data_IF_173267924020
#
_entry.id   IF_173267924020
#
_cell.length_a   1.000
_cell.length_b   1.000
_cell.length_c   1.000
_cell.angle_alpha   90.00
_cell.angle_beta   90.00
_cell.angle_gamma   90.00
#
_symmetry.space_group_name_H-M   'P 1'
#
loop_
_entity.id
_entity.type
_entity.pdbx_description
1 polymer ?
#
# COMPACT_ATOMS: atom_id res chain seq x y z
N UNK A 1 31.67 20.73 12.18
CA UNK A 1 30.99 19.87 12.99
C UNK A 1 29.60 19.42 12.40
N UNK A 2 29.75 17.92 11.47
CA UNK A 2 28.24 17.82 10.70
C UNK A 2 27.60 16.50 11.16
N UNK A 3 26.94 16.61 11.91
CA UNK A 3 26.04 15.85 12.85
C UNK A 3 25.68 14.86 11.41
N UNK A 4 26.28 13.72 11.89
CA UNK A 4 25.45 12.29 11.11
C UNK A 4 24.65 11.92 11.09
N UNK A 5 23.10 12.68 10.96
CA UNK A 5 21.99 11.81 11.55
C UNK A 5 22.28 10.42 10.78
N UNK A 6 21.72 9.15 11.46
CA UNK A 6 21.91 7.80 11.05
C UNK A 6 20.36 7.41 10.59
N UNK A 7 19.71 7.50 9.45
CA UNK A 7 18.56 6.89 8.62
C UNK A 7 18.59 5.87 9.02
N UNK A 8 17.68 5.61 10.13
CA UNK A 8 16.89 4.14 10.50
C UNK A 8 15.98 3.31 9.17
N UNK A 9 16.59 2.63 8.73
CA UNK A 9 15.72 2.10 7.67
C UNK A 9 14.48 -0.13 8.70
N UNK A 10 13.45 0.71 8.19
CA UNK A 10 12.49 -0.30 8.87
C UNK A 10 12.36 -0.96 7.48
N UNK A 11 12.27 -2.39 7.06
CA UNK A 11 11.11 -2.99 6.22
C UNK A 11 9.63 -2.42 6.23
N UNK A 12 9.24 -3.59 5.36
CA UNK A 12 7.83 -3.26 5.16
C UNK A 12 7.14 -3.92 4.41
N UNK A 13 6.76 -4.93 4.93
CA UNK A 13 6.58 -5.96 4.27
C UNK A 13 4.97 -6.24 3.46
N UNK A 14 5.53 -6.70 1.71
CA UNK A 14 4.24 -6.60 1.09
C UNK A 14 3.97 -8.37 0.44
N UNK A 15 4.66 -9.47 1.54
CA UNK A 15 4.35 -10.50 1.74
C UNK A 15 5.39 -11.73 1.17
N UNK A 16 6.49 -10.75 1.71
CA UNK A 16 7.90 -11.52 0.98
C UNK A 16 7.64 -13.37 1.69
N UNK A 17 6.91 -13.67 3.05
CA UNK A 17 6.90 -14.88 3.22
C UNK A 17 5.97 -15.59 2.70
N UNK A 18 4.72 -15.21 2.24
CA UNK A 18 3.89 -15.78 1.32
C UNK A 18 4.42 -15.72 -0.26
N UNK A 19 5.10 -14.74 -0.58
CA UNK A 19 5.96 -14.79 -1.80
C UNK A 19 5.37 -14.02 -2.96
N UNK A 20 4.00 -13.18 -2.10
CA UNK A 20 3.04 -12.55 -3.02
C UNK A 20 3.83 -11.18 -3.47
N UNK A 21 5.22 -10.49 -2.82
CA UNK A 21 6.18 -10.14 -3.68
C UNK A 21 6.61 -9.70 -5.10
N UNK A 22 6.70 -11.16 -5.40
CA UNK A 22 7.12 -11.84 -6.68
C UNK A 22 5.89 -12.30 -7.28
N UNK A 23 6.15 -11.54 -8.49
CA UNK A 23 4.69 -10.98 -9.20
C UNK A 23 5.45 -10.54 -10.78
N UNK A 24 4.15 -10.94 -11.84
CA UNK A 24 4.74 -10.96 -13.43
C UNK A 24 3.46 -9.57 -13.44
N UNK A 25 4.46 -8.12 -13.95
CA UNK A 25 3.95 -7.10 -14.57
C UNK A 25 3.93 -7.34 -15.62
N UNK A 26 2.15 -7.95 -15.50
CA UNK A 26 1.79 -7.75 -17.43
C UNK A 26 0.64 -6.71 -17.41
N UNK A 27 0.23 -5.71 -16.53
CA UNK A 27 -0.98 -5.11 -16.69
C UNK A 27 -0.07 -3.97 -14.76
N UNK A 28 -0.29 -3.20 -14.69
CA UNK A 28 -0.93 -2.21 -13.51
C UNK A 28 -1.05 -2.69 -12.30
N UNK A 29 -0.57 -3.17 -11.44
CA UNK A 29 -0.80 -3.57 -10.07
C UNK A 29 -0.94 -2.72 -8.85
N UNK A 30 -1.40 -3.34 -7.88
CA UNK A 30 -1.47 -2.40 -6.18
C UNK A 30 -0.86 -3.48 -5.61
N UNK A 31 0.39 -2.60 -5.24
CA UNK A 31 1.57 -3.59 -4.14
C UNK A 31 0.53 -2.91 -2.76
N UNK A 32 0.23 -4.16 -1.61
CA UNK A 32 -0.11 -3.50 -0.55
C UNK A 32 0.95 -4.11 0.62
N UNK A 33 0.97 -3.09 1.83
CA UNK A 33 1.51 -3.63 3.06
C UNK A 33 0.23 -4.05 3.68
N UNK A 34 0.46 -4.69 4.77
CA UNK A 34 -0.78 -4.91 5.89
C UNK A 34 -0.10 -4.08 6.93
N UNK A 35 -0.88 -3.20 7.46
CA UNK A 35 -0.29 -2.51 8.82
C UNK A 35 -0.91 -3.31 10.25
N UNK A 36 -0.30 -4.08 10.28
CA UNK A 36 -0.58 -5.15 11.38
C UNK A 36 0.57 -4.76 12.81
N UNK A 37 0.60 -5.67 13.85
CA UNK A 37 0.99 -4.53 15.06
C UNK A 37 2.88 -5.03 14.82
N UNK A 38 3.25 -5.98 13.43
CA UNK A 38 4.79 -6.08 13.37
C UNK A 38 5.00 -4.88 12.30
N UNK A 39 4.19 -4.04 11.92
CA UNK A 39 4.23 -2.84 11.02
C UNK A 39 5.00 -1.10 11.38
N UNK A 40 6.33 -0.94 10.76
CA UNK A 40 6.36 0.46 11.34
C UNK A 40 5.27 1.74 11.36
N UNK A 41 4.48 1.44 10.55
CA UNK A 41 3.00 2.16 10.50
C UNK A 41 2.30 1.65 11.88
N UNK A 42 2.67 0.66 12.11
CA UNK A 42 1.54 0.29 12.90
C UNK A 42 0.76 1.81 14.62
N UNK A 43 -0.26 1.82 14.43
CA UNK A 43 -1.10 2.85 15.79
C UNK A 43 -0.68 4.30 15.10
N UNK A 44 -0.29 4.61 13.46
CA UNK A 44 -0.36 5.95 13.42
C UNK A 44 -1.46 5.95 12.95
N UNK A 45 -1.92 7.30 13.10
CA UNK A 45 -2.91 8.70 12.84
C UNK A 45 -3.16 9.33 11.95
N UNK A 46 -4.00 9.76 11.18
CA UNK A 46 -3.77 10.86 10.11
C UNK A 46 -3.12 11.99 10.68
N UNK A 47 -2.93 12.24 11.46
CA UNK A 47 -2.95 13.59 12.35
C UNK A 47 -1.18 13.86 12.39
N UNK A 48 -0.92 12.34 12.99
CA UNK A 48 0.13 11.44 13.47
C UNK A 48 1.27 11.74 12.03
N UNK A 49 0.53 11.05 10.76
CA UNK A 49 1.59 10.72 9.87
C UNK A 49 1.67 12.13 9.08
N UNK A 50 0.88 13.25 9.17
CA UNK A 50 1.02 14.41 8.20
C UNK A 50 2.09 15.04 9.43
N UNK A 51 2.34 15.35 10.74
CA UNK A 51 3.42 15.77 11.30
C UNK A 51 5.17 14.56 11.13
N UNK A 52 4.91 13.53 10.67
CA UNK A 52 5.83 12.41 10.72
C UNK A 52 6.86 12.58 9.66
N UNK A 53 8.41 12.52 10.47
CA UNK A 53 9.55 12.78 9.46
C UNK A 53 10.09 11.43 8.86
N UNK A 54 9.19 10.60 8.23
CA UNK A 54 9.76 9.44 7.19
C UNK A 54 9.82 9.61 5.66
N UNK A 55 10.64 8.93 5.24
CA UNK A 55 10.25 8.70 3.69
C UNK A 55 10.00 7.44 3.38
N UNK A 56 9.06 7.05 2.50
CA UNK A 56 8.39 5.83 2.11
C UNK A 56 9.41 5.06 0.76
N UNK A 57 9.99 4.55 1.30
CA UNK A 57 10.91 3.95 -0.71
C UNK A 57 10.27 2.66 -1.29
N UNK A 58 10.28 2.72 -2.25
CA UNK A 58 9.93 1.60 -3.04
C UNK A 58 10.64 1.46 -4.09
N UNK A 59 11.31 -0.21 -4.12
CA UNK A 59 11.95 -0.48 -4.78
C UNK A 59 11.51 -1.60 -5.65
N UNK A 60 11.70 -1.70 -6.95
CA UNK A 60 11.04 -2.86 -7.90
C UNK A 60 11.99 -2.99 -8.87
N UNK A 61 12.65 -4.98 -8.08
CA UNK A 61 13.36 -5.69 -8.92
C UNK A 61 13.19 -6.48 -10.19
N UNK A 62 13.64 -6.71 -11.17
CA UNK A 62 13.16 -7.23 -12.25
C UNK A 62 14.27 -8.10 -13.04
N UNK A 63 13.53 -9.36 -13.96
CA UNK A 63 14.32 -9.34 -15.38
C UNK A 63 13.64 -9.39 -16.59
N UNK A 64 14.38 -8.17 -17.47
CA UNK A 64 13.81 -8.25 -18.70
C UNK A 64 13.76 -9.77 -20.08
N UNK A 65 12.66 -10.21 -19.88
CA UNK A 65 12.58 -11.28 -20.84
C UNK A 65 13.65 -11.30 -21.66
N UNK A 66 13.26 -10.80 -22.90
CA UNK A 66 14.22 -10.33 -23.67
C UNK A 66 15.41 -10.05 -24.04
N UNK A 67 15.91 -9.82 -22.78
CA UNK A 67 17.56 -9.22 -22.80
C UNK A 67 18.17 -10.67 -21.47
N UNK A 68 17.40 -10.64 -20.53
CA UNK A 68 17.96 -11.45 -19.28
C UNK A 68 18.84 -10.58 -18.35
N UNK A 69 18.46 -9.47 -18.49
CA UNK A 69 18.72 -8.28 -17.75
C UNK A 69 18.15 -8.03 -16.92
N UNK A 70 19.15 -7.83 -15.38
CA UNK A 70 18.23 -7.66 -14.50
C UNK A 70 18.16 -5.91 -14.75
N UNK A 71 16.78 -5.22 -13.80
CA UNK A 71 16.59 -3.84 -13.59
C UNK A 71 16.85 -4.01 -12.23
N UNK A 72 16.53 -2.29 -11.67
CA UNK A 72 15.65 -1.78 -10.46
C UNK A 72 15.47 -0.48 -11.09
N UNK A 73 14.41 -0.87 -10.72
CA UNK A 73 13.33 0.79 -10.67
C UNK A 73 13.28 1.48 -8.77
N UNK A 74 13.43 2.77 -8.64
CA UNK A 74 12.89 2.97 -7.35
C UNK A 74 12.61 4.10 -7.36
N UNK A 75 11.71 4.68 -6.24
CA UNK A 75 10.89 5.89 -5.55
C UNK A 75 10.37 5.94 -4.85
N UNK A 76 10.05 7.31 -4.56
CA UNK A 76 9.98 7.21 -2.79
C UNK A 76 8.45 8.16 -2.91
N UNK A 77 7.76 8.15 -1.53
CA UNK A 77 6.59 8.72 -0.90
C UNK A 77 7.32 9.72 0.39
N UNK A 78 6.94 11.11 0.21
CA UNK A 78 6.80 11.91 1.65
C UNK A 78 5.35 11.69 2.46
N UNK A 79 5.14 11.89 3.70
CA UNK A 79 4.61 11.79 4.12
C UNK A 79 2.88 12.30 3.95
N UNK A 80 3.22 13.72 3.64
CA UNK A 80 1.86 14.45 2.61
C UNK A 80 1.86 13.94 1.18
N UNK A 81 2.63 12.59 0.65
CA UNK A 81 1.90 12.17 -0.25
C UNK A 81 1.35 11.01 -0.42
N UNK A 82 0.78 10.56 0.98
CA UNK A 82 0.31 9.65 1.92
C UNK A 82 -1.08 10.11 2.19
N UNK A 83 -1.89 9.66 1.17
CA UNK A 83 -3.31 9.70 0.95
C UNK A 83 -4.50 9.11 1.64
N UNK A 84 -4.50 9.37 3.19
CA UNK A 84 -5.61 8.48 3.87
C UNK A 84 -6.67 8.52 3.73
N UNK A 85 -7.86 7.45 3.48
CA UNK A 85 -8.61 7.18 3.41
C UNK A 85 -9.43 7.01 1.58
N UNK A 86 -8.56 7.09 0.95
CA UNK A 86 -8.77 6.96 -0.70
C UNK A 86 -8.18 5.32 -1.07
N UNK A 87 -8.58 5.27 -2.29
CA UNK A 87 -8.06 4.00 -2.95
C UNK A 87 -7.58 4.43 -4.46
N UNK A 88 -6.95 3.65 -5.39
CA UNK A 88 -7.05 3.77 -6.75
C UNK A 88 -8.67 3.05 -7.14
N UNK A 89 -9.01 3.88 -8.36
CA UNK A 89 -10.04 3.47 -8.97
C UNK A 89 -9.91 2.06 -9.74
N UNK A 90 -10.82 1.06 -9.83
CA UNK A 90 -10.27 -0.10 -10.91
C UNK A 90 -10.05 0.38 -11.97
N UNK A 91 -9.07 -0.12 -12.43
CA UNK A 91 -8.82 -0.20 -14.34
C UNK A 91 -10.00 -1.18 -14.66
N UNK A 92 -10.15 -2.30 -13.90
CA UNK A 92 -11.01 -3.48 -14.96
C UNK A 92 -12.17 -2.92 -15.09
N UNK A 93 -13.19 -2.59 -15.87
CA UNK A 93 -14.12 -2.26 -16.31
C UNK A 93 -14.90 -3.15 -17.02
N UNK A 94 -16.62 -3.46 -16.77
CA UNK A 94 -16.99 -4.73 -17.99
C UNK A 94 -17.49 -3.51 -18.99
N UNK A 95 -16.97 -3.81 -20.45
CA UNK A 95 -17.64 -3.49 -21.63
C UNK A 95 -18.98 -4.04 -21.66
N UNK A 96 -19.87 -3.51 -21.49
CA UNK A 96 -21.55 -4.29 -21.48
C UNK A 96 -21.92 -4.83 -22.93
N UNK A 97 -21.41 -3.63 -23.85
CA UNK A 97 -21.68 -3.97 -25.55
C UNK A 97 -21.21 -5.27 -25.84
N UNK A 98 -19.91 -5.66 -25.95
CA UNK A 98 -18.96 -6.69 -25.96
C UNK A 98 -19.35 -7.93 -25.10
N UNK A 99 -19.24 -7.50 -23.55
CA UNK A 99 -19.28 -8.76 -22.76
C UNK A 99 -18.06 -9.01 -22.25
N UNK A 100 -17.29 -7.94 -22.05
CA UNK A 100 -15.76 -8.51 -21.60
C UNK A 100 -15.02 -7.23 -20.87
N UNK A 101 -14.12 -7.55 -20.16
CA UNK A 101 -13.56 -6.80 -19.54
C UNK A 101 -12.59 -6.16 -20.32
N UNK A 102 -12.15 -4.98 -20.04
CA UNK A 102 -11.43 -3.52 -20.86
C UNK A 102 -10.30 -3.18 -18.98
N UNK A 103 -9.26 -2.97 -19.75
CA UNK A 103 -8.16 -2.05 -19.12
C UNK A 103 -8.52 -0.91 -19.17
N UNK A 104 -9.12 0.14 -18.66
CA UNK A 104 -8.56 1.49 -19.13
C UNK A 104 -7.58 1.93 -18.07
N UNK A 105 -6.55 2.43 -19.21
CA UNK A 105 -4.99 3.29 -18.15
C UNK A 105 -5.81 4.40 -17.63
N UNK A 106 -6.32 5.17 -18.38
CA UNK A 106 -6.73 6.49 -17.84
C UNK A 106 -7.06 6.28 -16.42
N UNK A 107 -7.71 5.34 -16.21
CA UNK A 107 -7.73 5.08 -14.72
C UNK A 107 -6.52 4.88 -13.86
N UNK A 108 -5.45 4.78 -14.21
CA UNK A 108 -4.09 4.81 -13.29
C UNK A 108 -3.84 5.79 -12.50
N UNK A 109 -4.07 6.53 -12.44
CA UNK A 109 -3.46 7.78 -11.60
C UNK A 109 -5.37 8.19 -10.57
N UNK A 110 -6.09 7.28 -11.22
CA UNK A 110 -7.67 7.89 -10.71
C UNK A 110 -7.62 7.55 -8.92
N UNK A 111 -8.05 8.04 -8.17
CA UNK A 111 -8.31 8.01 -7.03
C UNK A 111 -9.47 8.20 -6.57
N UNK A 112 -10.38 7.09 -5.46
CA UNK A 112 -11.46 7.83 -4.86
C UNK A 112 -11.72 7.65 -3.87
N UNK A 113 -12.48 8.73 -2.73
CA UNK A 113 -12.35 8.33 -1.56
C UNK A 113 -12.90 7.57 -1.10
N UNK A 114 -12.98 6.66 0.19
CA UNK A 114 -13.76 5.95 0.93
C UNK A 114 -14.34 6.33 2.11
N UNK A 115 -15.69 6.93 1.89
CA UNK A 115 -16.70 7.12 3.10
C UNK A 115 -16.83 5.84 4.24
N UNK A 116 -16.80 6.12 5.29
CA UNK A 116 -16.71 5.54 6.22
C UNK A 116 -15.98 4.29 6.96
N UNK A 117 -14.33 4.91 7.00
CA UNK A 117 -13.65 4.50 8.28
C UNK A 117 -14.17 4.70 9.46
N UNK A 118 -15.37 3.76 9.61
CA UNK A 118 -15.83 3.30 10.87
C UNK A 118 -15.30 3.23 12.31
N UNK A 119 -14.73 4.69 13.04
CA UNK A 119 -13.92 4.57 14.03
C UNK A 119 -14.56 4.01 15.03
N UNK A 120 -15.98 3.61 15.46
CA UNK A 120 -16.74 3.39 16.42
C UNK A 120 -16.36 2.21 16.15
N UNK A 121 -16.00 1.48 15.67
CA UNK A 121 -15.95 -0.19 15.50
C UNK A 121 -14.51 -0.90 16.57
N UNK A 122 -13.54 0.66 17.28
CA UNK A 122 -12.42 0.73 17.56
C UNK A 122 -12.84 0.47 19.47
N UNK A 123 -14.19 1.13 19.69
CA UNK A 123 -14.39 1.19 21.21
C UNK A 123 -14.98 -0.36 21.57
N UNK A 124 -15.61 -1.11 20.84
CA UNK A 124 -16.11 -2.33 21.11
C UNK A 124 -15.60 -3.62 21.19
N UNK A 125 -14.71 -4.33 21.54
CA UNK A 125 -14.94 -5.20 22.32
C UNK A 125 -13.45 -5.78 23.10
N UNK A 126 -13.39 -5.06 24.67
CA UNK A 126 -12.91 -5.90 25.70
C UNK A 126 -13.15 -7.41 25.91
N UNK A 127 -14.05 -8.14 25.40
CA UNK A 127 -14.68 -9.27 25.88
C UNK A 127 -15.26 -10.38 24.69
N UNK A 128 -14.42 -10.50 23.46
CA UNK A 128 -14.69 -11.81 22.61
C UNK A 128 -12.99 -12.56 22.13
N UNK A 129 -13.14 -13.10 22.37
CA UNK A 129 -12.29 -14.28 22.20
C UNK A 129 -11.98 -14.74 20.77
N UNK A 130 -12.17 -13.89 19.32
CA UNK A 130 -12.49 -14.30 18.12
C UNK A 130 -11.41 -13.67 17.22
N UNK A 131 -10.14 -14.11 17.32
CA UNK A 131 -8.90 -13.90 16.23
C UNK A 131 -9.45 -13.48 15.09
N UNK A 132 -10.48 -12.43 14.38
CA UNK A 132 -10.58 -11.74 13.26
C UNK A 132 -8.98 -11.20 12.23
N UNK A 133 -8.17 -12.00 11.89
CA UNK A 133 -6.79 -11.35 11.61
C UNK A 133 -7.14 -10.35 10.16
N UNK A 134 -8.27 -9.34 10.48
CA UNK A 134 -8.67 -8.26 8.95
C UNK A 134 -8.85 -7.74 10.10
N UNK A 135 -8.40 -6.92 10.88
CA UNK A 135 -8.73 -5.44 11.26
C UNK A 135 -7.53 -4.33 11.29
N UNK A 136 -7.37 -3.84 10.33
CA UNK A 136 -6.12 -3.26 10.08
C UNK A 136 -6.52 -1.60 10.63
N UNK A 137 -6.02 -1.60 11.82
CA UNK A 137 -6.21 -0.12 12.76
C UNK A 137 -6.04 1.06 12.28
N UNK A 138 -5.27 1.08 11.13
CA UNK A 138 -4.78 2.35 10.27
C UNK A 138 -5.21 2.57 9.64
N UNK A 139 -6.48 2.37 8.81
CA UNK A 139 -7.20 3.26 8.18
C UNK A 139 -6.95 2.67 6.35
N UNK A 140 -5.94 2.31 6.15
CA UNK A 140 -5.56 2.04 5.03
C UNK A 140 -6.45 0.79 4.40
N UNK A 141 -6.84 0.90 3.52
CA UNK A 141 -7.86 -0.47 2.42
C UNK A 141 -6.94 -0.45 1.45
#
# INVERSE_FOLDING_TARGET
KGERELADFKDMDVGYDAGWDRILLLWPIIVRHLIDDQSPLFGMTPDVMHNAHFELIMTVEGIVEATGMTFQARTSFLPDEILWGYRFRSMVVLNEKIGRYEIQYKLFDEIESVDGINLKAMEIDDNNDDYDSSRNISGFI
#
